data_IF_886054938735
#
_entry.id   IF_886054938735
#
_cell.length_a   1.000
_cell.length_b   1.000
_cell.length_c   1.000
_cell.angle_alpha   90.00
_cell.angle_beta   90.00
_cell.angle_gamma   90.00
#
_symmetry.space_group_name_H-M   'P 1'
#
loop_
_entity.id
_entity.type
_entity.pdbx_description
1 polymer ?
#
# COMPACT_ATOMS: atom_id res chain seq x y z
N UNK A 1 -6.27 -5.41 19.52
CA UNK A 1 -6.84 -4.04 19.83
C UNK A 1 -5.50 -2.94 19.64
N UNK A 2 -6.08 -1.93 18.52
CA UNK A 2 -5.16 -0.83 17.67
C UNK A 2 -5.86 0.27 18.31
N UNK A 3 -6.64 0.66 19.21
CA UNK A 3 -6.72 2.21 19.61
C UNK A 3 -5.64 2.13 20.94
N UNK A 4 -5.02 3.03 20.79
CA UNK A 4 -4.02 3.37 21.47
C UNK A 4 -4.38 4.75 22.25
N UNK A 5 -4.75 6.01 21.53
CA UNK A 5 -5.07 7.12 22.06
C UNK A 5 -6.62 7.05 22.17
N UNK A 6 -6.98 6.53 23.51
CA UNK A 6 -8.76 7.06 23.63
C UNK A 6 -9.18 8.26 23.47
N UNK A 7 -10.20 8.50 23.00
CA UNK A 7 -10.70 9.64 22.79
C UNK A 7 -12.41 9.94 23.43
N UNK A 8 -12.46 10.78 24.19
CA UNK A 8 -14.02 11.12 24.48
C UNK A 8 -14.45 12.01 23.38
N UNK A 9 -16.34 11.78 23.14
CA UNK A 9 -17.03 12.57 22.00
C UNK A 9 -16.70 14.25 22.31
N UNK A 10 -16.67 14.67 23.44
CA UNK A 10 -16.17 15.89 23.97
C UNK A 10 -15.38 16.53 23.14
N UNK A 11 -13.90 15.61 23.33
CA UNK A 11 -12.67 15.84 23.09
C UNK A 11 -12.54 16.52 21.69
N UNK A 12 -13.19 15.17 20.77
CA UNK A 12 -13.89 15.26 18.77
C UNK A 12 -14.42 15.79 18.60
N UNK A 13 -15.66 16.61 19.40
CA UNK A 13 -16.58 17.94 19.01
C UNK A 13 -15.90 19.29 19.11
N UNK A 14 -14.83 19.27 19.72
CA UNK A 14 -14.57 20.43 20.25
C UNK A 14 -13.22 20.35 18.62
N UNK A 15 -12.33 19.45 18.40
CA UNK A 15 -11.42 19.37 17.42
C UNK A 15 -12.43 19.22 16.02
N UNK A 16 -13.31 18.95 15.95
CA UNK A 16 -13.92 18.82 14.89
C UNK A 16 -14.68 20.00 14.52
N UNK A 17 -15.02 21.03 15.84
CA UNK A 17 -15.56 22.41 15.21
C UNK A 17 -15.21 23.33 14.30
N UNK A 18 -13.66 23.54 14.07
CA UNK A 18 -13.04 24.42 13.45
C UNK A 18 -13.41 23.99 11.85
N UNK A 19 -13.76 22.43 12.19
CA UNK A 19 -14.24 22.41 10.21
C UNK A 19 -15.40 22.32 9.80
N UNK A 20 -16.38 22.88 10.69
CA UNK A 20 -17.49 22.92 10.53
C UNK A 20 -18.45 21.43 10.63
N UNK A 21 -18.12 20.66 11.47
CA UNK A 21 -18.45 19.39 11.60
C UNK A 21 -18.72 19.39 13.27
N UNK A 22 -20.33 18.44 13.23
CA UNK A 22 -21.20 18.23 14.25
C UNK A 22 -21.08 17.25 14.53
N UNK A 23 -19.94 16.50 15.62
CA UNK A 23 -19.80 15.21 15.73
C UNK A 23 -20.82 14.45 16.82
N UNK A 24 -21.50 13.77 16.32
CA UNK A 24 -22.36 13.05 17.29
C UNK A 24 -21.98 11.59 17.82
N UNK A 25 -21.27 11.08 16.94
CA UNK A 25 -20.98 9.30 17.72
C UNK A 25 -19.09 9.54 17.01
N UNK A 26 -18.57 8.66 18.05
CA UNK A 26 -17.41 8.20 17.78
C UNK A 26 -16.58 6.57 18.07
N UNK A 27 -16.65 5.80 16.62
CA UNK A 27 -16.82 4.46 16.98
C UNK A 27 -15.01 4.19 16.28
N UNK A 28 -14.58 3.36 17.56
CA UNK A 28 -13.12 2.86 17.39
C UNK A 28 -13.00 1.39 15.92
N UNK A 29 -11.95 2.27 15.12
CA UNK A 29 -11.68 1.45 14.04
C UNK A 29 -10.51 0.11 14.56
N UNK A 30 -10.96 -0.77 14.74
CA UNK A 30 -10.27 -1.99 14.40
C UNK A 30 -9.56 -2.82 13.95
N UNK A 31 -8.08 -2.69 14.15
CA UNK A 31 -6.97 -3.51 12.64
C UNK A 31 -6.26 -2.30 12.57
N UNK A 32 -6.05 -1.37 12.82
CA UNK A 32 -4.87 -0.40 12.15
C UNK A 32 -3.44 -0.78 12.98
N UNK A 33 -2.73 -0.75 12.56
CA UNK A 33 -1.21 -1.20 13.01
C UNK A 33 -0.39 0.31 13.66
N UNK A 34 -0.74 1.26 13.11
CA UNK A 34 0.76 2.52 13.60
C UNK A 34 -0.54 3.46 14.10
N UNK A 35 -1.59 3.76 13.69
CA UNK A 35 -1.97 4.71 14.18
C UNK A 35 -3.37 4.51 14.67
N UNK A 36 -4.17 5.36 15.32
CA UNK A 36 -5.40 5.26 16.34
C UNK A 36 -6.26 5.90 15.00
N UNK A 37 -7.64 4.75 14.88
CA UNK A 37 -8.62 5.27 13.75
C UNK A 37 -10.12 5.42 14.28
N UNK A 38 -10.74 6.20 13.95
CA UNK A 38 -12.24 6.28 14.56
C UNK A 38 -12.79 6.82 13.15
N UNK A 39 -14.00 6.13 13.07
CA UNK A 39 -15.26 6.54 12.58
C UNK A 39 -16.07 7.84 13.14
N UNK A 40 -15.75 8.85 12.90
CA UNK A 40 -16.59 10.26 13.00
C UNK A 40 -17.50 10.26 12.74
N UNK A 41 -18.94 10.40 13.16
CA UNK A 41 -19.95 10.27 12.73
C UNK A 41 -20.48 11.60 13.04
N UNK A 42 -21.00 12.32 11.96
CA UNK A 42 -21.48 13.75 11.75
C UNK A 42 -23.51 13.78 11.57
N UNK A 43 -23.28 15.06 12.02
CA UNK A 43 -24.88 15.32 11.85
C UNK A 43 -25.52 14.90 10.14
N UNK A 44 -24.46 14.93 9.36
CA UNK A 44 -24.66 15.30 7.73
C UNK A 44 -23.91 14.72 7.05
N UNK A 45 -22.78 13.38 7.38
CA UNK A 45 -21.62 12.96 6.78
C UNK A 45 -20.97 12.15 7.58
N UNK A 46 -20.21 11.27 6.99
CA UNK A 46 -19.06 10.53 8.25
C UNK A 46 -17.89 10.70 7.32
N UNK A 47 -16.87 10.84 8.81
CA UNK A 47 -15.28 10.94 8.16
C UNK A 47 -14.45 10.18 9.16
N UNK A 48 -13.35 9.86 8.96
CA UNK A 48 -12.08 9.06 9.28
C UNK A 48 -11.70 10.37 10.14
N UNK A 49 -11.02 9.54 11.54
CA UNK A 49 -10.60 10.71 12.30
C UNK A 49 -8.94 9.78 12.53
N UNK A 50 -8.11 10.19 12.57
CA UNK A 50 -6.87 9.78 12.36
C UNK A 50 -5.97 10.32 13.19
N UNK A 51 -5.56 9.27 14.60
CA UNK A 51 -4.65 9.99 15.09
C UNK A 51 -3.17 9.28 15.08
N UNK A 52 -2.15 10.43 14.96
CA UNK A 52 -0.97 9.99 14.72
C UNK A 52 0.08 9.08 15.95
N UNK A 53 0.39 8.30 16.36
CA UNK A 53 0.86 7.67 17.30
C UNK A 53 2.27 8.09 17.20
N UNK A 54 3.36 7.40 16.22
CA UNK A 54 4.65 7.55 16.25
C UNK A 54 5.22 8.65 15.60
N UNK A 55 4.56 9.84 14.97
CA UNK A 55 4.88 11.08 14.05
C UNK A 55 4.81 12.41 14.79
N UNK A 56 5.66 12.98 13.75
CA UNK A 56 5.41 14.49 14.63
C UNK A 56 4.20 15.29 13.55
N UNK A 57 4.32 16.31 13.10
CA UNK A 57 3.18 17.25 12.63
C UNK A 57 3.91 16.88 11.06
N UNK A 58 4.57 17.52 11.14
CA UNK A 58 5.32 17.32 9.90
C UNK A 58 5.88 16.15 8.65
N UNK A 59 5.83 15.04 9.46
CA UNK A 59 5.60 13.57 9.22
C UNK A 59 4.36 13.11 8.69
N UNK A 60 3.36 13.69 9.70
CA UNK A 60 2.06 13.10 9.65
C UNK A 60 1.02 14.14 8.25
N UNK A 61 1.67 15.35 7.86
CA UNK A 61 1.50 16.26 7.02
C UNK A 61 1.69 16.04 6.16
N UNK A 62 3.02 14.92 5.55
CA UNK A 62 4.29 14.86 4.27
C UNK A 62 3.23 14.50 3.26
N UNK A 63 2.16 13.15 3.30
CA UNK A 63 1.26 12.57 2.28
C UNK A 63 0.17 13.65 1.80
N UNK A 64 -0.44 14.58 2.61
CA UNK A 64 -1.30 15.81 2.27
C UNK A 64 -1.54 16.32 1.27
N UNK A 65 -0.17 16.87 0.57
CA UNK A 65 -0.21 17.20 -0.82
C UNK A 65 -0.13 16.24 -1.73
N UNK A 66 0.08 14.72 -1.82
CA UNK A 66 -0.07 13.70 -2.76
C UNK A 66 -1.82 13.58 -2.52
N UNK A 67 -2.40 13.13 -1.98
CA UNK A 67 -3.71 12.79 -1.74
C UNK A 67 -4.38 13.92 -2.42
N UNK A 68 -4.16 15.20 -1.78
CA UNK A 68 -4.62 16.69 -2.95
C UNK A 68 -4.68 16.55 -3.97
N UNK A 69 -3.43 16.36 -4.59
CA UNK A 69 -3.75 16.04 -5.91
C UNK A 69 -3.78 14.87 -6.95
N UNK A 70 -3.94 13.96 -5.98
CA UNK A 70 -4.54 12.07 -6.38
C UNK A 70 -6.00 12.75 -6.46
N UNK A 71 -7.07 12.97 -5.74
CA UNK A 71 -8.26 13.97 -5.24
C UNK A 71 -8.75 14.60 -6.37
N UNK A 72 -7.73 15.56 -7.05
CA UNK A 72 -7.94 16.70 -7.62
C UNK A 72 -7.86 15.85 -9.71
N UNK A 73 -7.15 14.86 -9.66
CA UNK A 73 -7.01 14.51 -10.68
C UNK A 73 -8.12 13.15 -11.07
N UNK A 74 -8.89 13.20 -9.86
CA UNK A 74 -10.41 12.39 -9.77
C UNK A 74 -10.39 10.95 -9.49
N UNK A 75 -8.93 10.79 -8.47
CA UNK A 75 -9.07 9.56 -7.86
C UNK A 75 -9.69 9.99 -6.58
N UNK A 76 -10.62 8.54 -6.34
CA UNK A 76 -11.34 8.10 -4.97
C UNK A 76 -9.93 7.83 -3.92
N UNK A 77 -9.57 8.92 -3.02
CA UNK A 77 -8.51 8.89 -2.05
C UNK A 77 -8.81 9.70 -1.29
N UNK A 78 -8.43 9.36 0.09
CA UNK A 78 -9.25 9.62 1.52
C UNK A 78 -8.68 11.74 1.65
N UNK A 79 -8.56 12.17 0.90
CA UNK A 79 -8.10 13.97 0.87
C UNK A 79 -8.69 14.16 2.18
N UNK A 80 -7.29 14.78 3.33
CA UNK A 80 -8.14 15.36 4.11
C UNK A 80 -8.78 16.49 4.26
N UNK A 81 -9.35 16.66 4.92
CA UNK A 81 -10.32 18.51 5.03
C UNK A 81 -9.24 19.15 5.56
N UNK A 82 -9.37 20.56 5.55
CA UNK A 82 -8.06 21.61 6.08
C UNK A 82 -8.88 22.69 6.75
N UNK A 83 -8.26 23.28 7.80
CA UNK A 83 -8.97 24.61 8.37
C UNK A 83 -7.76 25.32 8.66
N UNK A 84 -8.14 26.48 8.66
CA UNK A 84 -7.24 27.33 8.99
C UNK A 84 -5.74 27.43 8.12
N UNK A 85 -6.26 26.87 6.81
CA UNK A 85 -4.88 26.89 5.93
C UNK A 85 -4.12 24.92 5.96
N UNK A 86 -4.07 24.24 7.06
CA UNK A 86 -3.49 23.11 7.69
C UNK A 86 -4.42 21.98 7.22
N UNK A 87 -4.10 20.59 7.40
CA UNK A 87 -5.13 19.24 6.99
C UNK A 87 -4.58 19.00 9.04
N UNK A 88 -3.33 19.18 9.00
CA UNK A 88 -2.34 18.45 10.48
C UNK A 88 -3.05 19.27 11.48
N UNK A 89 -3.76 18.74 12.78
CA UNK A 89 -3.49 19.55 13.87
C UNK A 89 -3.60 19.00 15.18
N UNK A 90 -3.56 19.08 16.38
CA UNK A 90 -2.77 18.23 17.05
C UNK A 90 -4.45 17.93 18.65
N UNK A 91 -4.64 16.98 18.36
CA UNK A 91 -5.39 16.39 19.48
C UNK A 91 -4.55 15.41 20.73
N UNK A 92 -5.00 15.85 21.73
CA UNK A 92 -4.04 15.60 23.61
C UNK A 92 -2.61 15.32 22.77
N UNK A 93 -2.49 16.79 22.32
CA UNK A 93 -0.70 16.61 22.06
C UNK A 93 -0.21 15.71 20.57
N UNK A 94 -0.85 14.97 19.94
CA UNK A 94 -0.70 13.89 18.98
C UNK A 94 -1.77 14.73 17.67
N UNK A 95 -0.14 14.81 16.47
CA UNK A 95 -1.16 15.01 14.68
C UNK A 95 -2.39 14.27 15.39
N UNK A 96 -3.20 14.82 14.38
CA UNK A 96 -4.48 14.43 14.10
C UNK A 96 -5.21 14.80 12.83
N UNK A 97 -5.69 14.19 11.67
CA UNK A 97 -6.56 14.62 10.51
C UNK A 97 -7.91 13.83 10.36
N UNK A 98 -8.80 14.85 9.83
CA UNK A 98 -10.19 14.33 9.19
C UNK A 98 -10.51 13.84 8.05
N UNK A 99 -10.86 12.95 7.46
CA UNK A 99 -10.77 12.83 5.83
C UNK A 99 -12.06 12.44 5.70
N UNK A 100 -12.74 12.32 4.79
CA UNK A 100 -14.32 12.01 4.25
C UNK A 100 -13.98 10.19 4.53
N UNK A 101 -14.71 9.51 4.68
CA UNK A 101 -15.65 8.22 4.83
C UNK A 101 -15.68 7.50 3.42
N UNK A 102 -14.46 7.21 2.73
CA UNK A 102 -15.26 6.00 1.36
C UNK A 102 -15.76 4.93 1.74
N UNK A 103 -16.46 4.77 0.98
CA UNK A 103 -17.59 3.61 1.51
C UNK A 103 -17.36 2.49 0.71
N UNK A 104 -17.95 1.21 1.10
CA UNK A 104 -17.86 0.41 0.27
C UNK A 104 -17.18 -1.15 0.83
N UNK A 105 -16.72 -2.15 0.35
CA UNK A 105 -16.18 -3.61 0.84
C UNK A 105 -14.33 -3.45 0.02
N UNK A 106 -13.61 -4.83 0.35
CA UNK A 106 -12.92 -5.02 0.11
C UNK A 106 -13.21 -6.26 -1.07
N UNK A 107 -12.69 -6.03 -2.13
CA UNK A 107 -12.85 -7.03 -3.01
C UNK A 107 -11.49 -8.53 -2.85
N UNK A 108 -12.79 -9.25 -2.06
CA UNK A 108 -12.51 -10.69 -1.46
C UNK A 108 -13.55 -11.73 -1.81
N UNK A 109 -13.08 -12.75 -2.60
CA UNK A 109 -12.88 -12.73 -4.09
C UNK A 109 -13.04 -11.41 -4.96
N UNK A 110 -11.56 -10.50 -5.72
CA UNK A 110 -12.26 -9.57 -7.10
C UNK A 110 -12.06 -10.52 -7.92
N UNK A 111 -13.60 -9.35 -8.49
CA UNK A 111 -13.88 -10.13 -9.88
C UNK A 111 -13.43 -9.66 -11.07
N UNK A 112 -13.37 -9.95 -12.38
CA UNK A 112 -12.43 -9.43 -13.36
C UNK A 112 -13.11 -7.91 -13.71
N UNK A 113 -14.32 -7.06 -13.23
CA UNK A 113 -13.96 -5.89 -13.79
C UNK A 113 -13.80 -5.21 -12.56
N UNK A 114 -13.67 -5.25 -11.09
CA UNK A 114 -12.80 -4.81 -10.28
C UNK A 114 -11.40 -4.88 -10.43
N UNK A 115 -10.47 -6.11 -11.28
CA UNK A 115 -9.56 -6.19 -11.68
C UNK A 115 -9.43 -4.72 -12.51
N UNK A 116 -10.17 -4.95 -13.76
CA UNK A 116 -10.07 -3.64 -14.77
C UNK A 116 -10.24 -2.47 -14.25
N UNK A 117 -11.09 -2.36 -12.99
CA UNK A 117 -11.40 -1.15 -12.30
C UNK A 117 -10.20 -0.14 -11.70
N UNK A 118 -9.49 -1.49 -11.00
CA UNK A 118 -8.35 -1.20 -10.03
C UNK A 118 -7.16 -0.68 -11.35
N UNK A 119 -7.20 -1.53 -12.11
CA UNK A 119 -5.43 -1.07 -13.35
C UNK A 119 -5.93 0.31 -14.03
N UNK A 120 -7.11 0.43 -14.10
CA UNK A 120 -7.09 1.24 -14.77
C UNK A 120 -7.29 3.18 -13.81
N UNK A 121 -7.53 2.68 -12.09
CA UNK A 121 -6.85 3.54 -11.22
C UNK A 121 -5.54 3.81 -10.97
N UNK A 122 -4.66 2.79 -10.62
CA UNK A 122 -3.37 2.60 -10.77
C UNK A 122 -3.10 3.45 -11.65
N UNK A 123 -3.19 2.91 -13.24
CA UNK A 123 -2.37 3.94 -14.31
C UNK A 123 -2.63 5.35 -14.26
N UNK A 124 -3.80 5.71 -13.94
CA UNK A 124 -4.03 7.42 -13.49
C UNK A 124 -3.55 7.72 -12.66
N UNK A 125 -3.03 6.98 -11.44
CA UNK A 125 -2.40 7.28 -10.14
C UNK A 125 -1.06 7.43 -10.51
N UNK A 126 -0.55 6.70 -11.37
CA UNK A 126 1.21 6.80 -11.88
C UNK A 126 1.47 7.98 -13.24
N UNK A 127 0.27 8.25 -13.66
CA UNK A 127 0.28 9.25 -14.64
C UNK A 127 0.23 10.58 -13.73
N UNK A 128 -0.84 10.71 -13.28
CA UNK A 128 -0.67 12.32 -11.90
C UNK A 128 0.34 12.35 -11.28
N UNK A 129 1.30 11.34 -10.85
CA UNK A 129 2.37 11.40 -9.78
C UNK A 129 3.82 11.41 -10.47
N UNK A 130 3.90 11.07 -12.27
CA UNK A 130 5.34 10.96 -12.55
C UNK A 130 6.18 12.24 -12.40
N UNK A 131 5.35 13.12 -12.91
CA UNK A 131 5.94 14.36 -12.82
C UNK A 131 6.06 15.14 -11.25
N UNK A 132 5.32 14.75 -10.47
CA UNK A 132 5.00 14.90 -8.84
C UNK A 132 6.11 15.44 -8.21
N UNK A 133 6.03 16.58 -7.58
CA UNK A 133 7.47 16.75 -6.66
C UNK A 133 7.00 16.98 -4.66
N UNK A 134 7.57 15.67 -4.59
CA UNK A 134 7.57 15.77 -2.78
C UNK A 134 9.10 15.45 -2.60
N UNK A 135 9.19 15.81 -1.48
CA UNK A 135 10.34 15.82 -0.83
C UNK A 135 9.74 14.74 0.49
N UNK A 136 10.52 13.59 0.35
CA UNK A 136 10.26 12.43 1.10
C UNK A 136 11.78 11.47 1.76
N UNK A 137 11.78 11.62 2.98
CA UNK A 137 12.58 10.83 3.05
C UNK A 137 12.95 9.35 3.57
N UNK A 138 11.47 8.94 3.44
CA UNK A 138 11.16 7.66 3.45
C UNK A 138 11.54 6.81 1.97
N UNK A 139 12.37 5.78 1.88
CA UNK A 139 12.81 4.99 0.90
C UNK A 139 13.20 3.82 1.03
N UNK A 140 12.63 2.87 -0.13
CA UNK A 140 12.25 1.73 -0.34
C UNK A 140 12.75 1.12 -1.38
N UNK A 141 13.74 1.59 -2.52
CA UNK A 141 13.81 1.61 -3.34
C UNK A 141 14.74 -0.21 -3.71
N UNK A 142 15.14 -0.49 -4.70
CA UNK A 142 16.31 -1.74 -4.71
C UNK A 142 17.73 -1.97 -3.32
N UNK A 143 18.22 -0.51 -3.43
CA UNK A 143 18.84 -0.65 -2.63
C UNK A 143 18.74 -0.80 -1.22
N UNK A 144 17.43 -0.37 -0.20
CA UNK A 144 16.85 -0.61 0.49
C UNK A 144 16.56 -2.39 0.76
N UNK A 145 16.27 -2.84 -0.42
CA UNK A 145 16.06 -4.09 -0.05
C UNK A 145 17.26 -5.44 0.00
N UNK A 146 18.03 -4.71 -0.76
CA UNK A 146 19.52 -4.89 -1.00
C UNK A 146 20.12 -5.62 0.47
N UNK A 147 19.64 -3.96 1.59
CA UNK A 147 20.31 -4.06 2.91
C UNK A 147 19.05 -5.00 3.57
N UNK A 148 18.18 -4.97 3.56
CA UNK A 148 17.23 -5.90 4.33
C UNK A 148 17.01 -7.50 4.12
N UNK A 149 17.72 -7.80 2.89
CA UNK A 149 17.87 -8.88 2.20
C UNK A 149 19.28 -9.81 2.88
N UNK A 150 20.20 -8.84 3.63
CA UNK A 150 21.75 -9.01 4.19
C UNK A 150 21.45 -9.17 5.67
N UNK A 151 20.54 -8.56 6.08
CA UNK A 151 19.95 -8.53 7.30
C UNK A 151 19.16 -9.87 7.47
N UNK A 152 18.51 -10.47 6.82
CA UNK A 152 17.47 -11.63 7.01
C UNK A 152 18.32 -12.43 6.14
N UNK A 153 18.96 -12.85 6.39
CA UNK A 153 20.18 -13.87 5.34
C UNK A 153 20.46 -14.70 6.21
N UNK A 154 20.90 -14.43 7.44
CA UNK A 154 21.23 -15.23 8.69
C UNK A 154 20.86 -16.38 8.99
N UNK A 155 19.33 -16.18 9.37
CA UNK A 155 18.14 -16.84 9.62
C UNK A 155 17.38 -17.40 8.34
N UNK A 156 17.92 -17.76 7.40
CA UNK A 156 16.89 -18.26 6.21
C UNK A 156 17.74 -19.46 6.14
N UNK A 157 16.89 -20.57 5.75
CA UNK A 157 17.53 -22.52 5.78
C UNK A 157 18.49 -22.26 4.19
N UNK A 158 19.10 -23.08 4.05
CA UNK A 158 19.74 -23.15 3.16
C UNK A 158 19.32 -22.93 1.46
N UNK A 159 17.80 -23.72 1.73
CA UNK A 159 17.03 -23.60 0.51
C UNK A 159 16.61 -22.30 0.18
N UNK A 160 16.58 -21.41 1.39
CA UNK A 160 15.96 -20.05 1.31
C UNK A 160 17.12 -18.90 0.77
N UNK A 161 18.31 -19.52 0.91
CA UNK A 161 19.42 -18.23 0.95
C UNK A 161 19.94 -18.81 -0.67
N UNK A 162 19.72 -19.71 -1.46
CA UNK A 162 19.57 -19.91 -2.56
C UNK A 162 18.58 -19.29 -3.79
N UNK A 163 17.14 -19.57 -3.13
CA UNK A 163 15.86 -18.21 -3.48
C UNK A 163 16.31 -17.47 -3.64
N UNK A 164 16.51 -16.51 -3.03
CA UNK A 164 16.97 -15.45 -2.38
C UNK A 164 17.85 -14.65 -3.46
N UNK A 165 19.00 -15.44 -3.65
CA UNK A 165 20.40 -15.36 -4.79
C UNK A 165 19.18 -15.64 -5.97
N UNK A 166 18.96 -16.47 -6.03
CA UNK A 166 18.68 -16.75 -7.68
C UNK A 166 17.40 -15.23 -8.13
N UNK A 167 16.48 -14.91 -6.92
CA UNK A 167 16.14 -13.80 -7.27
C UNK A 167 16.76 -12.27 -7.43
N UNK A 168 17.85 -12.20 -6.46
CA UNK A 168 18.29 -10.90 -6.55
C UNK A 168 19.64 -11.23 -8.41
N UNK A 169 20.06 -12.05 -8.67
CA UNK A 169 20.67 -12.23 -9.75
C UNK A 169 19.59 -12.25 -10.33
N UNK A 170 18.66 -12.69 -11.11
CA UNK A 170 17.75 -12.54 -12.06
C UNK A 170 17.51 -10.93 -12.14
N UNK A 171 17.36 -10.25 -11.01
CA UNK A 171 16.79 -8.63 -10.92
C UNK A 171 18.04 -8.14 -11.66
N UNK A 172 19.58 -8.36 -10.94
CA UNK A 172 20.52 -7.55 -11.54
C UNK A 172 20.93 -8.19 -13.30
N UNK A 173 20.59 -9.28 -13.80
CA UNK A 173 20.60 -9.36 -15.13
C UNK A 173 19.92 -8.86 -15.97
N UNK A 174 18.58 -9.35 -15.73
CA UNK A 174 17.71 -8.73 -16.64
C UNK A 174 17.32 -7.25 -16.55
N UNK A 175 17.47 -6.20 -15.28
CA UNK A 175 17.41 -5.15 -15.56
C UNK A 175 18.82 -4.36 -15.76
N UNK A 176 19.64 -4.75 -16.15
CA UNK A 176 21.07 -4.52 -16.91
C UNK A 176 20.94 -4.34 -18.62
N UNK A 177 19.81 -5.41 -18.94
CA UNK A 177 19.83 -5.43 -20.43
C UNK A 177 18.51 -4.98 -20.77
N UNK A 178 17.58 -4.64 -20.15
CA UNK A 178 16.14 -3.74 -20.13
C UNK A 178 16.25 -2.00 -19.18
N UNK A 179 16.84 -1.01 -19.51
CA UNK A 179 16.84 -0.45 -18.76
C UNK A 179 15.66 0.79 -18.78
N UNK A 180 14.67 0.81 -19.72
CA UNK A 180 13.72 1.87 -19.98
C UNK A 180 12.59 1.08 -19.19
N UNK A 181 12.60 1.62 -17.74
CA UNK A 181 11.73 1.08 -16.77
C UNK A 181 11.10 1.98 -16.34
N UNK A 182 10.16 3.17 -16.87
CA UNK A 182 9.29 4.54 -16.03
C UNK A 182 9.25 4.60 -14.58
N UNK A 183 9.70 5.57 -13.62
CA UNK A 183 10.10 5.39 -12.63
C UNK A 183 9.53 7.18 -11.80
N UNK A 184 8.45 6.82 -10.75
CA UNK A 184 7.90 8.37 -10.21
C UNK A 184 7.41 7.78 -8.44
N UNK A 185 6.32 8.31 -8.25
CA UNK A 185 5.68 7.61 -6.97
C UNK A 185 4.74 6.69 -7.08
N UNK A 186 4.79 6.00 -6.66
CA UNK A 186 4.15 4.56 -6.66
C UNK A 186 3.37 4.18 -4.67
N UNK A 187 2.42 3.55 -5.02
CA UNK A 187 1.68 3.24 -3.62
C UNK A 187 2.76 2.32 -2.65
N UNK A 188 3.14 1.12 -3.62
CA UNK A 188 3.79 0.78 -3.05
C UNK A 188 3.53 -0.67 -1.86
N UNK A 189 1.43 -0.25 -2.05
CA UNK A 189 1.25 -1.57 -1.27
C UNK A 189 -0.19 -1.49 -1.51
N UNK A 190 -0.72 -1.61 -2.84
CA UNK A 190 -1.72 -1.55 -3.55
C UNK A 190 -1.63 -2.89 -3.48
N UNK A 191 -2.60 -3.71 -2.17
CA UNK A 191 -3.27 -4.53 -2.34
C UNK A 191 -4.77 -4.48 -2.19
N UNK A 192 -6.01 -5.85 -2.36
CA UNK A 192 -7.28 -5.52 -1.96
C UNK A 192 -7.21 -5.02 -0.85
N UNK A 193 -6.79 -5.37 0.76
CA UNK A 193 -7.37 -4.48 1.77
C UNK A 193 -6.92 -3.41 2.07
N UNK A 194 -6.60 -2.76 0.82
CA UNK A 194 -6.43 -1.16 1.13
C UNK A 194 -7.16 -0.42 -0.79
N UNK A 195 -7.85 -1.31 -0.76
CA UNK A 195 -9.02 -0.57 -1.87
C UNK A 195 -10.62 -0.97 -1.21
N UNK A 196 -11.70 0.08 -1.61
CA UNK A 196 -13.64 -0.20 -1.66
C UNK A 196 -13.78 -0.03 -2.65
N UNK A 197 -14.58 -1.60 -3.03
CA UNK A 197 -15.67 -1.29 -4.03
C UNK A 197 -17.02 -1.37 -3.42
N UNK A 198 -17.74 -0.67 -4.19
CA UNK A 198 -19.39 -0.96 -4.01
C UNK A 198 -20.06 -1.62 -5.12
N UNK A 199 -20.07 -2.77 -4.92
CA UNK A 199 -20.36 -3.67 -6.59
C UNK A 199 -18.72 -3.99 -7.19
N UNK A 200 -18.44 -3.41 -9.10
CA UNK A 200 -17.78 -3.09 -9.48
C UNK A 200 -16.82 -1.84 -9.63
N UNK A 201 -17.23 -0.85 -8.88
CA UNK A 201 -16.94 0.57 -8.66
C UNK A 201 -15.92 0.89 -7.54
N UNK A 202 -15.03 1.14 -8.02
CA UNK A 202 -13.80 1.50 -6.98
C UNK A 202 -14.47 2.39 -6.47
N UNK A 203 -14.37 3.07 -5.03
CA UNK A 203 -15.01 3.93 -4.73
C UNK A 203 -13.31 4.33 -3.25
N UNK A 204 -12.59 3.71 -3.51
CA UNK A 204 -11.58 4.05 -2.35
C UNK A 204 -10.07 3.46 -2.42
N UNK A 205 -8.69 4.52 -2.64
CA UNK A 205 -7.41 3.76 -2.76
C UNK A 205 -7.83 3.96 -1.47
N UNK A 206 -6.60 3.33 0.01
CA UNK A 206 -6.55 3.60 1.03
C UNK A 206 -4.88 3.64 1.19
N UNK A 207 -4.61 4.36 2.62
CA UNK A 207 -2.95 3.62 3.09
C UNK A 207 -2.12 3.77 2.14
N UNK A 208 -1.49 5.47 2.04
CA UNK A 208 -0.45 5.93 1.15
C UNK A 208 1.05 5.71 1.71
N UNK A 209 0.87 5.28 3.29
CA UNK A 209 1.93 5.48 4.13
C UNK A 209 3.47 5.25 3.41
N UNK A 210 3.28 3.83 2.49
CA UNK A 210 4.97 3.39 1.76
C UNK A 210 4.76 3.93 0.86
N UNK A 211 4.02 4.73 0.23
CA UNK A 211 4.12 5.39 -1.19
C UNK A 211 5.57 6.33 -0.92
N UNK A 212 6.48 6.00 -2.32
CA UNK A 212 7.75 5.75 -2.64
C UNK A 212 8.51 6.31 -3.65
N UNK A 213 9.14 6.74 -4.23
CA UNK A 213 9.82 6.99 -5.44
C UNK A 213 10.57 5.56 -5.75
N UNK A 214 9.89 4.88 -6.87
CA UNK A 214 10.70 3.13 -7.35
C UNK A 214 9.57 3.10 -8.93
N UNK A 215 10.50 2.07 -9.77
CA UNK A 215 10.00 2.21 -10.70
C UNK A 215 8.25 1.46 -10.87
N UNK A 216 7.60 2.34 -11.82
CA UNK A 216 5.94 1.69 -11.82
C UNK A 216 5.20 0.04 -12.00
N UNK A 217 6.83 -0.72 -12.70
CA UNK A 217 6.53 -1.98 -12.89
C UNK A 217 6.67 -2.49 -11.50
N UNK A 218 6.49 -1.96 -10.78
CA UNK A 218 6.62 -2.50 -9.08
C UNK A 218 5.88 -2.76 -8.62
N UNK A 219 4.96 -1.33 -8.85
CA UNK A 219 3.66 -1.16 -8.41
C UNK A 219 2.79 -1.89 -8.34
N UNK A 220 2.64 -2.30 -10.17
CA UNK A 220 2.12 -3.16 -11.01
C UNK A 220 1.84 -4.86 -10.60
N UNK A 221 3.20 -4.99 -10.28
CA UNK A 221 3.41 -6.46 -10.10
C UNK A 221 2.58 -6.79 -8.57
N UNK A 222 2.86 -5.88 -8.01
CA UNK A 222 2.24 -5.66 -6.38
C UNK A 222 0.47 -6.33 -6.26
N UNK A 223 -0.12 -5.33 -7.28
CA UNK A 223 -1.35 -5.48 -7.53
C UNK A 223 -1.91 -6.76 -8.19
N UNK A 224 -1.13 -6.68 -9.38
CA UNK A 224 -0.87 -8.02 -9.84
C UNK A 224 -1.36 -9.43 -9.12
N UNK A 225 -0.04 -9.15 -8.03
CA UNK A 225 0.06 -10.67 -7.28
C UNK A 225 -1.53 -10.65 -6.78
N UNK A 226 -1.74 -9.47 -5.95
CA UNK A 226 -2.83 -10.00 -4.59
C UNK A 226 -4.38 -10.29 -5.34
N UNK A 227 -4.38 -9.20 -6.28
CA UNK A 227 -6.00 -9.08 -7.28
C UNK A 227 -5.87 -10.28 -7.86
N UNK A 228 -5.08 -11.17 -8.91
CA UNK A 228 -5.10 -11.99 -10.07
C UNK A 228 -3.99 -13.00 -9.39
N UNK A 229 -4.49 -13.44 -8.27
CA UNK A 229 -3.97 -14.93 -7.60
C UNK A 229 -5.28 -16.01 -6.95
N UNK A 230 -4.80 -17.08 -7.97
CA UNK A 230 -5.55 -17.90 -6.79
C UNK A 230 -5.23 -18.46 -5.60
N UNK A 231 -5.98 -18.16 -5.07
CA UNK A 231 -5.94 -18.95 -3.41
C UNK A 231 -6.60 -20.12 -3.22
N UNK A 232 -5.87 -21.19 -2.21
CA UNK A 232 -4.36 -21.35 -1.34
C UNK A 232 -3.18 -21.40 -2.30
N UNK A 233 -3.50 -21.87 -3.57
CA UNK A 233 -2.39 -22.45 -4.59
C UNK A 233 -1.50 -21.51 -4.66
N UNK A 234 -1.60 -19.91 -4.42
CA UNK A 234 -0.75 -18.51 -4.90
C UNK A 234 -0.08 -18.66 -6.95
N UNK A 235 -0.96 -19.52 -7.63
CA UNK A 235 -0.71 -19.33 -8.60
C UNK A 235 -0.95 -18.15 -9.54
N UNK A 236 -1.03 -17.55 -10.32
CA UNK A 236 -1.49 -16.83 -10.91
C UNK A 236 -2.51 -17.00 -12.27
N UNK A 237 -3.86 -16.11 -12.09
CA UNK A 237 -4.98 -16.15 -12.87
C UNK A 237 -4.96 -15.61 -14.07
N UNK A 238 -4.74 -16.21 -14.85
CA UNK A 238 -4.30 -15.54 -16.56
C UNK A 238 -5.01 -14.88 -16.86
N UNK A 239 -6.41 -15.25 -16.94
CA UNK A 239 -7.85 -14.49 -16.98
C UNK A 239 -7.80 -12.67 -16.80
N UNK A 240 -7.65 -12.90 -15.04
CA UNK A 240 -7.43 -11.56 -14.32
C UNK A 240 -6.59 -10.62 -14.97
N UNK A 241 -4.80 -11.14 -15.34
CA UNK A 241 -4.07 -10.90 -15.45
C UNK A 241 -3.92 -10.13 -16.67
N UNK A 242 -4.21 -11.04 -17.08
CA UNK A 242 -4.65 -10.00 -19.05
C UNK A 242 -5.70 -8.88 -18.61
N UNK A 243 -7.08 -9.21 -18.17
CA UNK A 243 -8.04 -8.03 -18.07
C UNK A 243 -6.89 -7.18 -16.89
N UNK A 244 -6.04 -6.81 -16.32
CA UNK A 244 -5.92 -6.03 -15.98
C UNK A 244 -4.78 -4.87 -16.49
N UNK A 245 -3.79 -5.82 -17.18
CA UNK A 245 -2.90 -5.29 -18.56
C UNK A 245 -3.62 -4.42 -19.20
N UNK A 246 -4.62 -5.03 -19.99
CA UNK A 246 -5.19 -4.40 -21.29
C UNK A 246 -5.99 -3.18 -20.41
N UNK A 247 -6.30 -3.10 -19.21
CA UNK A 247 -7.06 -1.81 -18.59
C UNK A 247 -5.96 -1.07 -18.26
N UNK A 248 -5.15 -1.59 -17.51
CA UNK A 248 -3.74 -0.33 -17.18
C UNK A 248 -3.48 0.02 -18.20
N UNK A 249 -2.90 -0.38 -19.58
CA UNK A 249 -2.21 0.09 -20.90
C UNK A 249 -2.89 0.99 -21.47
N UNK A 250 -4.49 0.74 -21.41
CA UNK A 250 -5.77 1.78 -21.76
C UNK A 250 -5.20 2.94 -21.66
N UNK A 251 -4.38 3.14 -20.25
CA UNK A 251 -3.82 4.57 -20.03
C UNK A 251 -2.77 4.84 -19.65
N UNK A 252 -1.69 3.95 -19.40
CA UNK A 252 -0.18 4.01 -19.74
C UNK A 252 -0.12 2.80 -20.36
N UNK A 253 0.48 2.78 -21.54
CA UNK A 253 1.00 2.06 -22.14
C UNK A 253 2.59 1.67 -21.75
N UNK A 254 2.47 0.22 -21.79
CA UNK A 254 4.00 -0.23 -21.44
C UNK A 254 5.33 0.21 -22.16
N UNK A 255 6.66 -0.04 -21.72
CA UNK A 255 7.62 -0.05 -22.85
C UNK A 255 7.61 -1.08 -23.05
N UNK A 256 9.00 -1.34 -24.15
CA UNK A 256 9.07 -2.66 -24.42
C UNK A 256 9.57 -3.67 -23.22
N UNK A 257 10.72 -2.74 -22.26
CA UNK A 257 11.59 -3.19 -21.01
C UNK A 257 10.56 -3.46 -19.77
N UNK A 258 9.46 -2.65 -20.15
CA UNK A 258 8.51 -2.94 -18.86
C UNK A 258 7.68 -4.22 -19.06
N UNK A 259 7.10 -4.77 -20.42
CA UNK A 259 6.82 -5.95 -20.92
C UNK A 259 7.66 -7.26 -21.16
N UNK A 260 8.94 -6.88 -21.27
CA UNK A 260 10.19 -8.31 -20.83
C UNK A 260 10.50 -8.11 -19.56
N UNK A 261 10.67 -7.53 -18.54
CA UNK A 261 11.08 -7.59 -17.18
C UNK A 261 9.21 -7.76 -15.96
N UNK A 262 8.32 -7.89 -16.54
CA UNK A 262 6.90 -8.08 -15.88
C UNK A 262 6.81 -9.44 -14.84
N UNK A 263 7.68 -10.17 -15.57
CA UNK A 263 7.51 -11.61 -14.44
C UNK A 263 8.18 -11.72 -13.68
N UNK A 264 9.68 -11.39 -14.05
CA UNK A 264 10.55 -11.32 -12.83
C UNK A 264 9.84 -9.79 -12.19
N UNK A 265 9.68 -9.25 -11.98
CA UNK A 265 8.87 -7.73 -11.31
C UNK A 265 7.77 -8.48 -10.50
N UNK A 266 6.78 -9.57 -10.81
CA UNK A 266 6.04 -10.48 -10.04
C UNK A 266 6.65 -11.25 -9.36
N UNK A 267 7.75 -11.97 -9.72
CA UNK A 267 8.80 -12.34 -8.56
C UNK A 267 9.28 -11.51 -7.38
N UNK A 268 9.70 -10.57 -7.93
CA UNK A 268 10.57 -9.12 -7.08
C UNK A 268 9.25 -8.76 -5.80
N UNK A 269 8.25 -8.44 -6.40
CA UNK A 269 7.36 -8.11 -5.71
C UNK A 269 6.58 -9.22 -4.23
N UNK A 270 7.04 -10.40 -4.87
CA UNK A 270 6.68 -11.94 -3.67
C UNK A 270 7.53 -11.77 -3.02
N UNK A 271 9.10 -11.63 -3.12
CA UNK A 271 9.92 -11.51 -2.75
C UNK A 271 10.29 -10.10 -1.75
N UNK A 272 10.34 -9.05 -2.20
CA UNK A 272 9.87 -8.22 -1.32
C UNK A 272 8.93 -8.13 0.41
N UNK A 273 7.78 -8.90 -0.06
CA UNK A 273 7.37 -8.93 0.69
C UNK A 273 7.05 -10.07 2.06
N UNK A 274 7.90 -11.06 0.96
CA UNK A 274 8.53 -12.23 1.78
C UNK A 274 9.70 -11.66 3.18
N UNK A 275 10.45 -10.95 2.51
CA UNK A 275 11.65 -10.54 3.06
C UNK A 275 10.77 -9.53 4.14
N UNK A 276 10.29 -8.14 4.13
CA UNK A 276 9.46 -7.68 4.70
C UNK A 276 8.45 -8.09 6.16
N UNK A 277 7.88 -9.29 5.81
CA UNK A 277 6.99 -10.45 6.44
C UNK A 277 8.33 -10.51 7.81
N UNK A 278 9.19 -11.64 6.95
CA UNK A 278 10.34 -12.14 7.90
C UNK A 278 10.79 -11.17 8.89
N UNK A 279 11.05 -9.76 7.69
CA UNK A 279 12.06 -8.82 9.46
C UNK A 279 11.24 -8.50 10.19
N UNK A 280 9.30 -8.27 10.21
CA UNK A 280 8.46 -7.90 11.18
C UNK A 280 8.54 -9.52 12.01
N UNK A 281 8.78 -10.21 11.70
CA UNK A 281 8.42 -11.57 12.21
C UNK A 281 9.70 -12.16 13.51
N UNK A 282 10.89 -11.17 12.64
CA UNK A 282 12.28 -11.13 13.46
C UNK A 282 12.37 -10.16 14.63
N UNK A 283 11.87 -8.88 14.43
CA UNK A 283 11.66 -8.03 15.13
C UNK A 283 10.39 -7.72 16.26
N UNK A 284 9.22 -8.84 15.96
CA UNK A 284 8.30 -9.28 17.23
C UNK A 284 9.04 -10.19 17.96
N UNK A 285 9.81 -11.25 17.46
CA UNK A 285 10.88 -12.18 18.31
C UNK A 285 11.37 -11.59 19.50
N UNK A 286 12.17 -10.58 18.74
CA UNK A 286 13.46 -9.90 19.48
C UNK A 286 12.43 -9.31 20.58
N UNK A 287 11.51 -8.54 20.56
CA UNK A 287 10.98 -8.02 21.45
C UNK A 287 9.97 -8.51 22.84
N UNK A 288 9.78 -10.11 22.53
CA UNK A 288 9.24 -11.04 23.05
C UNK A 288 7.63 -10.90 22.72
N UNK A 289 7.37 -10.57 21.89
CA UNK A 289 5.71 -10.10 21.21
C UNK A 289 5.62 -11.35 20.70
N UNK A 290 4.54 -12.16 21.51
CA UNK A 290 3.87 -13.54 21.07
C UNK A 290 2.56 -13.36 21.62
N UNK A 291 1.97 -13.90 20.46
CA UNK A 291 0.40 -14.31 20.58
C UNK A 291 -0.78 -14.19 19.54
N UNK A 292 -2.22 -13.99 19.77
CA UNK A 292 -3.28 -13.60 19.28
C UNK A 292 -3.26 -12.14 18.82
N UNK A 293 -2.67 -11.43 19.25
CA UNK A 293 -3.18 -9.94 19.53
C UNK A 293 -2.02 -8.99 18.44
N UNK A 294 -0.79 -10.30 17.70
CA UNK A 294 0.17 -9.60 16.80
C UNK A 294 -0.21 -9.73 15.46
N UNK A 295 -0.92 -8.84 14.28
CA UNK A 295 -1.07 -8.78 13.08
C UNK A 295 0.17 -8.85 12.37
N UNK A 296 0.65 -10.27 12.65
CA UNK A 296 1.66 -10.43 11.64
C UNK A 296 1.66 -11.62 10.57
N UNK A 297 1.53 -11.36 8.99
CA UNK A 297 1.05 -12.18 8.04
C UNK A 297 2.47 -12.85 8.12
N UNK A 298 2.21 -14.17 7.56
CA UNK A 298 2.45 -15.32 7.32
C UNK A 298 3.71 -15.01 6.13
N UNK A 299 5.00 -15.24 6.50
CA UNK A 299 6.14 -15.45 5.29
C UNK A 299 5.89 -15.98 4.36
N UNK A 300 5.21 -17.37 4.61
CA UNK A 300 5.12 -18.90 3.83
C UNK A 300 3.89 -18.24 2.88
N UNK A 301 3.24 -17.75 2.76
CA UNK A 301 2.26 -17.28 1.89
C UNK A 301 3.60 -16.51 0.42
N UNK A 302 3.88 -15.48 0.81
CA UNK A 302 5.01 -14.91 -0.09
C UNK A 302 5.94 -15.41 -0.81
N UNK A 303 6.95 -16.36 -0.02
CA UNK A 303 7.66 -17.06 -0.40
C UNK A 303 7.41 -18.07 -1.11
N UNK A 304 5.86 -19.12 -1.12
CA UNK A 304 5.03 -20.15 -2.15
C UNK A 304 5.38 -18.95 -3.08
N UNK A 305 4.36 -17.82 -3.30
CA UNK A 305 4.68 -16.71 -4.37
C UNK A 305 5.45 -16.67 -4.71
N UNK A 306 6.78 -16.14 -4.42
CA UNK A 306 8.03 -16.09 -5.01
C UNK A 306 8.49 -17.18 -6.30
N UNK A 307 8.25 -18.58 -5.15
CA UNK A 307 8.56 -19.51 -6.27
C UNK A 307 7.81 -20.26 -7.54
N UNK A 308 6.48 -20.05 -7.32
CA UNK A 308 6.16 -20.11 -8.45
C UNK A 308 5.83 -18.50 -9.36
N UNK A 309 6.28 -17.65 -9.13
CA UNK A 309 6.48 -16.25 -10.18
C UNK A 309 7.98 -16.76 -10.93
N UNK A 310 8.70 -17.73 -10.35
CA UNK A 310 10.29 -17.42 -10.60
C UNK A 310 10.46 -18.42 -11.56
N UNK A 311 9.07 -19.45 -11.85
CA UNK A 311 9.05 -20.19 -12.97
C UNK A 311 8.89 -19.58 -14.12
N UNK A 312 8.48 -18.41 -14.22
CA UNK A 312 8.21 -17.85 -15.55
C UNK A 312 9.11 -16.78 -15.63
N UNK A 313 9.97 -16.15 -15.02
CA UNK A 313 10.93 -15.14 -14.58
C UNK A 313 12.26 -15.55 -15.25
N UNK A 314 12.71 -15.62 -16.65
CA UNK A 314 13.93 -16.37 -17.26
C UNK A 314 14.63 -15.48 -17.85
N UNK A 315 16.19 -15.61 -17.56
CA UNK A 315 17.06 -14.36 -18.43
C UNK A 315 17.09 -14.56 -19.35
#
# INVERSE_FOLDING_TARGET
MSVYTTLTLKEVQDFAAPYGLKAVDLIPIQGGIQNTNYFLVCEDAHYVLTVFEDMDEQAAGELVPVLQHLGKAGLAVPVPLSHSGKAIHSIKDKPAQIAPRLLGEHPMPSTVAQVEAIAVAQAKMHVALQDFKLERNFVRDHAYWLTVSQEIKPSLSPADKVLLGKLLGLYDALTAVYPDRPRGFIHSDLFRDNTLFEGDQLNGILDFYELNKDEFLFDIAITLNDFCTNYPDVTLNEEKAIAFLNAYESVRPLTADEKSCLELYLAMAAGRFWMMRLQVAQRNAALGRTGEDILQKNPVEMRNMLIERLKFATA
#
